data_IF_223241531920
#
_entry.id   IF_223241531920
#
_cell.length_a   1.000
_cell.length_b   1.000
_cell.length_c   1.000
_cell.angle_alpha   90.00
_cell.angle_beta   90.00
_cell.angle_gamma   90.00
#
_symmetry.space_group_name_H-M   'P 1'
#
loop_
_entity.id
_entity.type
_entity.pdbx_description
1 polymer ?
#
# COMPACT_ATOMS: atom_id res chain seq x y z
N UNK A 1 -4.99 15.60 -32.65
CA UNK A 1 -4.70 15.77 -31.34
C UNK A 1 -4.10 14.69 -30.65
N UNK A 2 -2.64 14.54 -30.42
CA UNK A 2 -2.27 13.45 -29.60
C UNK A 2 -2.56 13.80 -28.23
N UNK A 3 -3.30 12.96 -27.50
CA UNK A 3 -3.52 13.00 -26.24
C UNK A 3 -2.32 12.09 -25.19
N UNK A 4 -1.54 12.82 -24.55
CA UNK A 4 -0.93 12.54 -23.59
C UNK A 4 -1.63 12.34 -22.17
N UNK A 5 -1.79 10.81 -21.61
CA UNK A 5 -2.26 10.74 -20.82
C UNK A 5 -1.36 10.05 -19.35
N UNK A 6 -1.48 11.30 -19.03
CA UNK A 6 -0.28 11.18 -17.42
C UNK A 6 -0.86 9.99 -16.23
N UNK A 7 -0.31 8.77 -16.28
CA UNK A 7 -0.46 7.57 -16.04
C UNK A 7 -0.54 7.66 -14.26
N UNK A 8 -1.02 8.60 -13.58
CA UNK A 8 -1.09 9.44 -11.94
C UNK A 8 -2.35 9.48 -11.83
N UNK A 9 -2.83 9.05 -10.87
CA UNK A 9 -4.07 9.33 -10.23
C UNK A 9 -4.01 10.54 -9.34
N UNK A 10 -4.41 11.69 -9.42
CA UNK A 10 -4.52 13.05 -8.33
C UNK A 10 -6.27 13.41 -8.13
N UNK A 11 -6.20 13.44 -6.84
CA UNK A 11 -7.31 14.59 -6.25
C UNK A 11 -7.17 15.82 -6.39
N UNK A 12 -8.25 16.67 -6.91
CA UNK A 12 -8.24 17.84 -7.33
C UNK A 12 -9.29 18.13 -6.05
N UNK A 13 -8.71 19.60 -5.38
CA UNK A 13 -9.58 20.02 -4.44
C UNK A 13 -10.08 21.50 -4.98
N UNK A 14 -10.92 22.51 -4.07
CA UNK A 14 -11.89 23.16 -4.68
C UNK A 14 -10.61 25.08 -4.26
N UNK A 15 -9.45 24.62 -3.66
CA UNK A 15 -8.03 25.93 -3.82
C UNK A 15 -7.40 25.40 -5.21
N UNK A 16 -8.05 24.68 -6.31
CA UNK A 16 -7.03 24.30 -7.27
C UNK A 16 -6.01 23.96 -7.15
N UNK A 17 -5.41 23.00 -5.77
CA UNK A 17 -4.35 22.29 -5.61
C UNK A 17 -4.74 20.90 -6.36
N UNK A 18 -3.30 20.50 -6.80
CA UNK A 18 -3.92 18.94 -7.43
C UNK A 18 -2.77 17.77 -6.54
N UNK A 19 -3.26 16.75 -5.99
CA UNK A 19 -2.21 15.87 -5.00
C UNK A 19 -1.72 14.85 -5.86
N UNK A 20 -1.07 14.47 -5.75
CA UNK A 20 -0.59 13.27 -6.58
C UNK A 20 -0.89 12.31 -5.68
N UNK A 21 -1.58 11.24 -5.83
CA UNK A 21 -2.12 10.08 -4.94
C UNK A 21 -1.26 8.99 -5.30
N UNK A 22 -1.03 8.22 -6.27
CA UNK A 22 -0.37 7.30 -7.07
C UNK A 22 -0.19 6.97 -9.09
N UNK A 23 0.15 6.36 -8.71
CA UNK A 23 0.48 5.89 -10.43
C UNK A 23 -0.68 4.51 -10.50
N UNK A 24 -0.96 4.68 -11.96
CA UNK A 24 -2.30 4.14 -12.43
C UNK A 24 -1.15 2.99 -12.22
N UNK A 25 -0.67 2.45 -12.26
CA UNK A 25 0.29 0.96 -12.98
C UNK A 25 0.45 0.23 -11.95
N UNK A 26 0.52 1.12 -10.60
CA UNK A 26 1.04 0.49 -9.57
C UNK A 26 0.01 -0.06 -8.40
N UNK A 27 -1.33 -0.37 -9.02
CA UNK A 27 -2.60 -0.08 -8.15
C UNK A 27 -2.63 -1.51 -7.85
N UNK A 28 -2.90 -2.12 -6.64
CA UNK A 28 -3.15 -4.28 -6.13
C UNK A 28 -4.37 -3.97 -6.26
N UNK A 29 -4.49 -4.78 -7.30
CA UNK A 29 -5.91 -5.63 -7.23
C UNK A 29 -6.59 -6.99 -6.36
N UNK A 30 -6.84 -6.62 -5.18
CA UNK A 30 -7.60 -7.77 -3.76
C UNK A 30 -8.79 -8.01 -4.54
N UNK A 31 -8.82 -8.82 -4.60
CA UNK A 31 -10.52 -9.41 -5.07
C UNK A 31 -11.13 -8.87 -5.63
N UNK A 32 -11.00 -7.68 -6.46
CA UNK A 32 -11.84 -7.05 -7.10
C UNK A 32 -11.61 -5.19 -6.49
N UNK A 33 -10.97 -5.55 -5.19
CA UNK A 33 -11.06 -4.31 -4.54
C UNK A 33 -9.10 -3.14 -4.94
N UNK A 34 -9.68 -2.21 -5.14
CA UNK A 34 -8.37 -1.24 -5.47
C UNK A 34 -7.44 -0.94 -3.78
N UNK A 35 -6.27 -1.66 -4.09
CA UNK A 35 -5.72 -0.95 -2.84
C UNK A 35 -4.31 -0.32 -3.48
N UNK A 36 -4.26 0.93 -2.57
CA UNK A 36 -2.76 1.79 -2.98
C UNK A 36 -1.86 1.58 -2.16
N UNK A 37 -0.76 0.70 -2.65
CA UNK A 37 0.21 0.60 -1.66
C UNK A 37 1.00 1.83 -1.32
N UNK A 38 0.84 3.03 -1.20
CA UNK A 38 1.07 4.07 -0.44
C UNK A 38 0.12 3.97 1.11
N UNK A 39 -0.79 3.92 0.88
CA UNK A 39 -1.78 3.68 2.10
C UNK A 39 -1.81 2.72 2.94
N UNK A 40 -1.30 1.39 2.59
CA UNK A 40 -0.16 0.43 3.38
C UNK A 40 1.12 0.66 4.11
N UNK A 41 1.59 1.33 3.01
CA UNK A 41 3.08 2.34 3.37
C UNK A 41 3.06 2.57 4.49
N UNK A 42 2.49 3.83 4.52
CA UNK A 42 2.40 5.11 5.14
C UNK A 42 1.58 4.40 6.54
N UNK A 43 0.66 3.67 6.81
CA UNK A 43 0.32 2.79 8.03
C UNK A 43 1.36 1.95 8.43
N UNK A 44 2.10 1.24 7.82
CA UNK A 44 3.62 0.44 8.08
C UNK A 44 4.97 1.33 8.59
N UNK A 45 5.04 2.45 8.08
CA UNK A 45 6.01 3.62 8.31
C UNK A 45 5.32 3.78 9.76
N UNK A 46 3.96 3.83 10.58
CA UNK A 46 3.93 4.63 11.95
C UNK A 46 4.12 3.95 13.31
N UNK A 47 4.56 2.69 13.00
CA UNK A 47 5.60 1.49 13.55
C UNK A 47 6.77 2.37 13.60
N UNK A 48 7.34 3.06 15.25
CA UNK A 48 8.17 3.65 15.11
C UNK A 48 10.00 2.54 14.78
N UNK A 49 9.61 1.18 15.05
CA UNK A 49 11.03 0.55 14.63
C UNK A 49 10.95 -0.07 13.26
N UNK A 50 10.29 0.64 12.38
CA UNK A 50 10.74 0.49 10.82
C UNK A 50 10.62 1.74 10.56
N UNK A 51 11.88 1.60 9.41
CA UNK A 51 12.74 2.36 8.77
C UNK A 51 12.17 2.86 7.21
N UNK A 52 11.81 1.97 6.61
CA UNK A 52 11.42 2.08 5.23
C UNK A 52 10.50 0.95 5.18
N UNK A 53 9.43 1.07 4.51
CA UNK A 53 8.27 -0.21 4.07
C UNK A 53 8.21 -0.03 2.72
N UNK A 54 7.61 -0.74 1.84
CA UNK A 54 7.45 -1.11 -0.09
C UNK A 54 6.20 -1.87 0.08
N UNK A 55 4.62 -1.98 -0.26
CA UNK A 55 4.26 -2.78 -0.53
C UNK A 55 3.63 -3.01 -1.90
N UNK A 56 3.77 -4.43 -2.87
CA UNK A 56 3.56 -4.74 -3.76
C UNK A 56 2.89 -5.74 -4.12
N UNK A 57 1.93 -5.75 -5.46
CA UNK A 57 0.55 -6.79 -5.25
C UNK A 57 1.64 -8.23 -6.39
N UNK A 58 1.41 -8.91 -5.51
CA UNK A 58 1.63 -10.22 -6.27
C UNK A 58 0.66 -11.01 -6.93
N UNK A 59 1.13 -11.58 -8.05
CA UNK A 59 -0.35 -12.86 -8.09
C UNK A 59 -0.88 -13.39 -7.12
N UNK A 60 -2.27 -14.16 -7.04
CA UNK A 60 -2.77 -14.88 -6.23
C UNK A 60 -3.56 -15.72 -6.89
N UNK A 61 -3.92 -16.94 -6.65
CA UNK A 61 -4.93 -17.67 -7.82
C UNK A 61 -6.65 -17.46 -7.20
N UNK A 62 -6.66 -16.76 -5.93
CA UNK A 62 -8.11 -16.61 -5.49
C UNK A 62 -8.23 -15.29 -5.38
N UNK A 63 -7.60 -14.47 -5.73
CA UNK A 63 -7.77 -12.56 -5.13
C UNK A 63 -7.30 -12.09 -6.33
N UNK A 64 -6.65 -12.77 -7.73
CA UNK A 64 -6.36 -12.03 -8.68
C UNK A 64 -4.77 -11.57 -7.96
N UNK A 65 -4.60 -10.40 -7.19
CA UNK A 65 -3.68 -10.18 -6.33
C UNK A 65 -3.72 -10.34 -4.90
N UNK A 66 -2.64 -10.27 -3.97
CA UNK A 66 -2.25 -9.93 -2.90
C UNK A 66 -1.01 -9.33 -2.44
N UNK A 67 -1.16 -8.54 -1.05
CA UNK A 67 -0.54 -7.19 -1.01
C UNK A 67 0.70 -8.09 -0.28
N UNK A 68 2.41 -8.05 -0.74
CA UNK A 68 3.56 -8.38 0.10
C UNK A 68 4.06 -7.21 0.72
N UNK A 69 4.73 -7.33 1.54
CA UNK A 69 5.00 -5.89 2.09
C UNK A 69 6.65 -6.58 2.96
N UNK A 70 7.73 -5.24 2.13
CA UNK A 70 8.73 -5.20 2.13
C UNK A 70 9.12 -4.57 3.44
N UNK A 71 9.94 -4.77 4.38
CA UNK A 71 10.35 -3.77 5.30
C UNK A 71 11.72 -3.70 5.94
N UNK A 72 11.91 -2.60 5.52
CA UNK A 72 12.97 -2.51 6.38
C UNK A 72 13.46 -2.17 8.00
N UNK A 73 13.65 -3.03 8.96
CA UNK A 73 14.22 -2.57 10.13
C UNK A 73 15.07 -1.62 10.76
N UNK A 74 14.42 -0.62 11.36
CA UNK A 74 14.99 0.55 12.07
C UNK A 74 15.48 -0.04 13.51
N UNK A 75 14.78 -1.59 14.10
CA UNK A 75 15.11 -1.90 15.32
C UNK A 75 15.26 -3.19 15.13
N UNK A 76 15.97 -4.11 15.63
CA UNK A 76 16.27 -5.31 15.01
C UNK A 76 14.97 -6.61 16.50
N UNK A 77 14.32 -5.81 17.38
CA UNK A 77 13.25 -6.54 17.84
C UNK A 77 12.03 -6.15 17.33
N UNK A 78 12.02 -6.05 16.27
CA UNK A 78 10.82 -6.10 15.06
C UNK A 78 10.46 -7.27 14.61
N UNK A 79 9.31 -7.70 15.37
CA UNK A 79 9.05 -9.02 14.96
C UNK A 79 7.70 -8.88 14.20
N UNK A 80 7.79 -9.76 13.59
CA UNK A 80 6.38 -10.14 12.36
C UNK A 80 5.20 -9.83 12.79
N UNK A 81 4.89 -10.63 14.02
CA UNK A 81 3.83 -10.66 14.90
C UNK A 81 3.30 -9.31 15.28
N UNK A 82 4.34 -8.09 15.97
CA UNK A 82 4.39 -7.62 16.06
C UNK A 82 3.45 -6.12 14.93
N UNK A 83 4.40 -6.70 13.65
CA UNK A 83 4.25 -5.46 12.89
C UNK A 83 2.44 -6.10 11.96
N UNK A 84 2.38 -7.47 12.25
CA UNK A 84 1.00 -7.94 11.61
C UNK A 84 0.05 -7.16 12.73
N UNK A 85 0.07 -7.07 14.08
CA UNK A 85 -0.93 -6.70 14.45
C UNK A 85 -1.21 -5.05 14.86
N UNK A 86 0.17 -4.48 14.17
CA UNK A 86 -0.29 -3.60 14.00
C UNK A 86 -0.78 -3.18 12.74
N UNK A 87 -0.65 -3.32 11.96
CA UNK A 87 -1.20 -3.79 10.41
C UNK A 87 -2.59 -3.98 11.10
N UNK A 88 -3.27 -4.90 11.76
CA UNK A 88 -4.61 -5.44 11.95
C UNK A 88 -4.86 -3.93 12.47
N UNK A 89 -4.28 -3.51 13.49
CA UNK A 89 -5.12 -2.03 13.78
C UNK A 89 -5.68 -1.08 13.08
N UNK A 90 -4.85 -0.69 12.26
CA UNK A 90 -5.12 0.47 10.81
C UNK A 90 -5.63 0.23 9.75
N UNK A 91 -5.35 -1.39 9.09
CA UNK A 91 -5.87 -1.23 8.31
C UNK A 91 -7.08 -1.99 8.18
N UNK A 92 -7.73 -1.97 7.46
CA UNK A 92 -9.52 -2.83 6.81
C UNK A 92 -9.27 -4.74 6.70
N UNK A 93 -9.72 -4.97 6.99
CA UNK A 93 -9.50 -6.66 6.80
C UNK A 93 -8.83 -7.01 5.66
N UNK A 94 -9.50 -6.62 4.51
CA UNK A 94 -8.59 -6.95 3.37
C UNK A 94 -7.64 -6.57 2.63
N UNK A 95 -7.07 -5.62 3.39
CA UNK A 95 -5.31 -4.78 3.42
C UNK A 95 -4.73 -5.63 3.76
N UNK A 96 -5.40 -6.29 5.08
CA UNK A 96 -4.01 -6.84 5.84
C UNK A 96 -3.40 -7.70 4.74
N UNK A 97 -2.06 -7.97 5.23
CA UNK A 97 -1.14 -9.07 4.23
C UNK A 97 -1.43 -10.07 4.68
N UNK A 98 -1.64 -11.18 3.72
CA UNK A 98 -1.66 -13.02 3.63
C UNK A 98 -1.03 -13.43 3.46
N UNK A 99 -0.52 -14.20 4.22
CA UNK A 99 0.32 -15.08 4.48
C UNK A 99 0.89 -15.85 3.43
N UNK A 100 2.19 -15.72 2.74
CA UNK A 100 2.82 -16.91 2.02
C UNK A 100 4.18 -17.01 2.57
#
# INVERSE_FOLDING_TARGET
MVGWQLAILSLWDESYSLRIVDRKKDMILVSGFNVYPNEIEDVVMLNYKVAEAVAIGVPHEVSGETIKIFVVKKDDSLTRDELRNHCRQYLTGYKGAKRN
#
